data_IF_909719651919
#
_entry.id   IF_909719651919
#
_cell.length_a   1.000
_cell.length_b   1.000
_cell.length_c   1.000
_cell.angle_alpha   90.00
_cell.angle_beta   90.00
_cell.angle_gamma   90.00
#
_symmetry.space_group_name_H-M   'P 1'
#
loop_
_entity.id
_entity.type
_entity.pdbx_description
1 polymer ?
#
# COMPACT_ATOMS: atom_id res chain seq x y z
N UNK A 1 9.56 18.00 21.45
CA UNK A 1 8.70 17.75 20.35
C UNK A 1 9.35 17.44 19.03
N UNK A 2 9.29 16.51 18.80
CA UNK A 2 10.09 16.20 17.77
C UNK A 2 9.25 15.47 16.34
N UNK A 3 9.88 16.50 15.71
CA UNK A 3 8.48 16.30 14.52
C UNK A 3 9.07 15.01 13.40
N UNK A 4 8.06 14.35 13.28
CA UNK A 4 8.07 12.90 12.43
C UNK A 4 8.09 13.34 11.08
N UNK A 5 9.45 13.28 10.52
CA UNK A 5 9.90 13.20 9.00
C UNK A 5 8.79 11.97 8.11
N UNK A 6 7.95 11.95 7.21
CA UNK A 6 7.89 11.10 6.06
C UNK A 6 9.68 10.94 5.72
N UNK A 7 9.98 9.30 5.58
CA UNK A 7 10.90 8.86 4.87
C UNK A 7 10.61 8.87 3.35
N UNK A 8 11.61 9.88 2.45
CA UNK A 8 11.19 9.65 0.95
C UNK A 8 12.07 8.56 0.44
N UNK A 9 11.40 7.11 0.81
CA UNK A 9 12.22 5.80 -0.03
C UNK A 9 10.77 5.30 -0.69
N UNK A 10 10.98 5.68 -1.99
CA UNK A 10 10.49 4.84 -3.09
C UNK A 10 11.12 3.86 -3.84
N UNK A 11 11.17 2.98 -3.07
CA UNK A 11 11.79 1.20 -3.45
C UNK A 11 11.43 0.73 -4.71
N UNK A 12 11.57 1.63 -5.91
CA UNK A 12 11.13 0.91 -7.22
C UNK A 12 12.55 -0.42 -7.45
N UNK A 13 11.83 -1.41 -8.02
CA UNK A 13 11.98 -2.53 -9.11
C UNK A 13 11.02 -3.05 -9.99
N UNK A 14 11.59 -3.79 -11.09
CA UNK A 14 10.81 -4.97 -11.45
C UNK A 14 11.73 -6.47 -11.51
N UNK A 15 10.65 -7.26 -11.26
CA UNK A 15 10.94 -9.06 -11.09
C UNK A 15 9.95 -9.51 -11.96
N UNK A 16 10.32 -10.70 -12.41
CA UNK A 16 9.89 -11.77 -13.42
C UNK A 16 8.60 -12.74 -12.58
N UNK A 17 7.07 -12.92 -12.92
CA UNK A 17 6.53 -13.75 -11.96
C UNK A 17 6.51 -15.03 -12.29
N UNK A 18 6.29 -15.96 -11.59
CA UNK A 18 5.59 -17.32 -11.78
C UNK A 18 4.54 -17.40 -11.48
N UNK A 19 3.46 -17.54 -11.86
CA UNK A 19 2.32 -18.07 -12.08
C UNK A 19 1.68 -19.17 -11.84
N UNK A 20 1.01 -19.45 -10.28
CA UNK A 20 0.59 -20.62 -10.06
C UNK A 20 -0.84 -20.36 -10.03
N UNK A 21 -1.63 -21.71 -10.30
CA UNK A 21 -3.12 -21.70 -10.45
C UNK A 21 -3.89 -21.70 -9.44
N UNK A 22 -4.21 -20.62 -8.38
CA UNK A 22 -4.61 -20.35 -6.80
C UNK A 22 -5.66 -18.68 -7.15
N UNK A 23 -7.13 -18.79 -6.27
CA UNK A 23 -7.83 -17.99 -5.97
C UNK A 23 -6.79 -17.18 -5.41
N UNK A 24 -5.72 -17.47 -4.42
CA UNK A 24 -4.80 -16.46 -3.89
C UNK A 24 -3.37 -16.19 -4.56
N UNK A 25 -3.31 -15.65 -5.89
CA UNK A 25 -1.74 -15.44 -6.51
C UNK A 25 -0.74 -14.91 -5.32
N UNK A 26 0.12 -16.28 -4.86
CA UNK A 26 1.22 -15.49 -4.08
C UNK A 26 2.19 -15.25 -4.79
N UNK A 27 3.23 -14.07 -5.07
CA UNK A 27 3.33 -13.00 -5.64
C UNK A 27 5.57 -12.14 -4.77
N UNK A 28 6.44 -13.11 -5.39
CA UNK A 28 7.47 -12.82 -5.23
C UNK A 28 8.58 -12.07 -6.62
N UNK A 29 9.45 -11.49 -5.54
CA UNK A 29 10.03 -10.35 -6.13
C UNK A 29 10.97 -10.16 -5.87
N UNK A 30 12.06 -9.84 -6.91
CA UNK A 30 13.74 -9.36 -6.82
C UNK A 30 14.32 -8.21 -6.70
N UNK A 31 15.03 -7.84 -6.04
CA UNK A 31 15.57 -6.46 -5.76
C UNK A 31 16.69 -6.22 -6.22
N UNK A 32 17.89 -5.68 -6.82
CA UNK A 32 18.91 -4.82 -6.71
C UNK A 32 19.20 -3.26 -5.95
N UNK A 33 20.08 -3.13 -4.94
CA UNK A 33 20.42 -1.75 -4.81
C UNK A 33 20.92 -0.93 -5.40
N UNK A 34 20.40 0.54 -4.91
CA UNK A 34 21.33 1.35 -4.62
C UNK A 34 20.83 2.95 -3.77
N UNK A 35 21.62 3.96 -3.76
CA UNK A 35 22.18 4.15 -2.25
C UNK A 35 22.20 5.73 -2.28
N UNK A 36 22.33 6.16 -1.22
CA UNK A 36 20.86 7.74 -0.81
C UNK A 36 21.96 9.01 -1.31
N UNK A 37 21.21 9.91 -1.40
CA UNK A 37 21.71 11.33 -1.36
C UNK A 37 20.13 12.26 -1.35
N UNK A 38 19.77 13.62 -1.01
CA UNK A 38 20.23 14.39 0.47
C UNK A 38 20.81 15.39 1.08
N UNK A 39 19.39 16.61 0.51
CA UNK A 39 19.31 17.38 1.17
C UNK A 39 17.31 18.58 1.32
N UNK A 40 17.36 19.11 2.31
CA UNK A 40 16.70 20.12 2.57
C UNK A 40 16.34 21.18 1.84
N UNK A 41 15.37 22.31 1.98
CA UNK A 41 14.64 22.88 2.54
C UNK A 41 13.72 24.20 2.14
N UNK A 42 12.38 24.27 3.30
CA UNK A 42 11.42 26.11 2.59
C UNK A 42 10.37 25.91 1.61
N UNK A 43 9.43 26.63 1.62
CA UNK A 43 8.36 27.27 2.81
C UNK A 43 7.23 27.19 2.87
N UNK A 44 6.58 27.56 3.88
CA UNK A 44 5.10 27.38 4.00
C UNK A 44 4.03 29.09 3.16
N UNK A 45 3.10 28.51 3.29
CA UNK A 45 1.29 29.16 3.44
C UNK A 45 0.46 28.41 3.52
N UNK A 46 -0.35 28.96 4.77
CA UNK A 46 -1.77 28.22 5.31
C UNK A 46 -2.85 28.83 4.86
N UNK A 47 -3.75 28.22 4.20
CA UNK A 47 -5.28 28.91 3.75
C UNK A 47 -6.12 27.77 4.43
N UNK A 48 -6.54 28.50 5.68
CA UNK A 48 -7.70 27.28 6.70
C UNK A 48 -8.75 27.21 6.14
N UNK A 49 -8.71 25.69 5.48
CA UNK A 49 -10.12 25.08 5.35
C UNK A 49 -10.68 24.04 6.51
N UNK A 50 -11.78 24.17 6.98
CA UNK A 50 -12.54 23.68 8.16
C UNK A 50 -12.26 22.16 8.05
N UNK A 51 -11.77 21.89 8.73
CA UNK A 51 -11.31 20.07 8.92
C UNK A 51 -12.36 19.39 9.00
N UNK A 52 -12.65 18.09 8.66
CA UNK A 52 -13.68 17.15 9.23
C UNK A 52 -12.08 16.34 9.92
N UNK A 53 -12.56 16.87 11.51
CA UNK A 53 -12.11 15.73 12.35
C UNK A 53 -11.75 14.27 11.66
N UNK A 54 -11.11 13.65 11.54
CA UNK A 54 -11.35 12.00 11.22
C UNK A 54 -11.08 11.61 12.81
N UNK A 55 -11.84 11.09 13.13
CA UNK A 55 -11.88 10.61 14.32
C UNK A 55 -11.93 8.72 14.01
N UNK A 56 -10.74 8.11 14.02
CA UNK A 56 -11.23 6.80 13.71
C UNK A 56 -11.97 6.67 15.41
N UNK A 57 -13.42 6.00 14.98
CA UNK A 57 -13.97 5.12 15.64
C UNK A 57 -12.80 3.97 16.26
N UNK A 58 -12.70 4.17 17.77
CA UNK A 58 -11.74 2.44 18.09
C UNK A 58 -12.50 1.35 17.28
N UNK A 59 -12.21 0.54 16.82
CA UNK A 59 -12.92 -0.31 16.06
C UNK A 59 -12.68 -1.36 17.46
N UNK A 60 -14.12 -2.09 17.41
CA UNK A 60 -14.47 -2.80 18.83
C UNK A 60 -12.86 -3.68 19.14
N UNK A 61 -12.74 -4.35 20.16
CA UNK A 61 -11.93 -4.87 20.12
C UNK A 61 -12.13 -6.42 20.03
N UNK A 62 -11.19 -6.83 19.03
CA UNK A 62 -11.75 -8.18 18.44
C UNK A 62 -11.82 -9.29 19.00
N UNK A 63 -13.26 -10.12 19.45
CA UNK A 63 -13.94 -10.60 20.31
C UNK A 63 -13.25 -11.81 20.68
N UNK A 64 -12.90 -11.88 21.48
CA UNK A 64 -11.97 -12.82 22.24
C UNK A 64 -12.44 -14.27 22.37
N UNK A 65 -13.49 -14.62 22.03
CA UNK A 65 -14.39 -15.92 22.10
C UNK A 65 -15.09 -15.64 20.20
N UNK A 66 -14.77 -16.53 19.72
CA UNK A 66 -15.57 -16.83 18.52
C UNK A 66 -17.15 -16.83 18.32
N UNK A 67 -17.43 -16.54 17.88
CA UNK A 67 -18.96 -16.81 17.83
C UNK A 67 -19.28 -18.27 17.12
N UNK A 68 -19.50 -19.03 18.07
CA UNK A 68 -19.42 -20.61 17.54
C UNK A 68 -20.81 -20.72 15.96
N UNK A 69 -21.41 -20.09 16.10
CA UNK A 69 -22.50 -20.00 15.28
C UNK A 69 -21.79 -19.37 13.74
N UNK A 70 -20.74 -18.22 13.87
CA UNK A 70 -20.32 -18.10 12.73
C UNK A 70 -19.65 -19.02 11.95
N UNK A 71 -19.73 -18.47 10.23
CA UNK A 71 -19.12 -19.16 9.40
C UNK A 71 -17.47 -19.63 9.43
N UNK A 72 -16.65 -20.93 9.38
CA UNK A 72 -15.34 -20.75 9.58
C UNK A 72 -14.59 -19.84 8.86
N UNK A 73 -14.47 -18.78 7.67
CA UNK A 73 -14.19 -17.84 7.21
C UNK A 73 -14.44 -16.44 7.92
N UNK A 74 -15.45 -16.51 8.93
CA UNK A 74 -15.46 -15.26 9.98
C UNK A 74 -14.87 -15.35 11.07
N UNK A 75 -14.59 -16.94 11.57
CA UNK A 75 -14.09 -17.23 12.97
C UNK A 75 -12.85 -16.54 12.71
N UNK A 76 -11.96 -17.16 11.23
CA UNK A 76 -10.79 -17.37 11.15
C UNK A 76 -10.26 -15.40 10.61
N UNK A 77 -10.83 -14.79 10.24
CA UNK A 77 -10.94 -13.67 10.47
C UNK A 77 -10.91 -13.22 11.19
N UNK A 78 -11.74 -13.14 12.20
CA UNK A 78 -12.19 -12.57 13.81
C UNK A 78 -10.55 -13.24 14.32
N UNK A 79 -9.68 -14.70 14.66
CA UNK A 79 -8.88 -14.95 15.16
C UNK A 79 -7.54 -13.97 13.80
N UNK A 80 -7.63 -13.65 12.65
CA UNK A 80 -6.70 -13.22 12.15
C UNK A 80 -6.20 -11.26 12.49
N UNK A 81 -7.37 -10.67 12.72
CA UNK A 81 -7.80 -9.35 13.24
C UNK A 81 -6.80 -9.24 14.73
N UNK A 82 -6.40 -10.27 14.92
CA UNK A 82 -5.87 -10.06 16.27
C UNK A 82 -4.25 -9.94 16.48
N UNK A 83 -3.72 -10.04 15.37
CA UNK A 83 -2.17 -10.19 14.86
C UNK A 83 -1.99 -8.90 14.58
N UNK A 84 -0.63 -8.13 15.05
CA UNK A 84 -0.32 -6.93 13.86
C UNK A 84 -0.03 -7.55 12.33
N UNK A 85 0.07 -7.08 11.88
CA UNK A 85 0.48 -6.87 10.15
C UNK A 85 0.81 -5.77 9.56
N UNK A 86 1.77 -5.51 9.20
CA UNK A 86 2.14 -4.12 8.33
C UNK A 86 1.22 -3.95 7.80
N UNK A 87 1.04 -2.53 7.52
CA UNK A 87 -0.07 -1.72 6.87
C UNK A 87 0.91 -1.25 5.62
N UNK A 88 0.55 -1.58 4.00
CA UNK A 88 1.46 -0.72 2.83
C UNK A 88 0.41 -0.17 1.97
N UNK A 89 0.54 0.54 1.44
CA UNK A 89 0.23 1.22 -0.30
C UNK A 89 1.11 0.38 -1.60
N UNK A 90 0.56 -0.56 -2.49
CA UNK A 90 0.91 -0.76 -3.16
C UNK A 90 0.38 -0.25 -4.42
N UNK A 91 1.64 0.66 -5.19
CA UNK A 91 0.74 1.27 -6.87
C UNK A 91 2.04 0.68 -8.26
N UNK A 92 1.04 0.85 -8.93
CA UNK A 92 1.44 0.15 -10.38
C UNK A 92 0.55 0.51 -11.25
N UNK A 93 1.19 0.94 -12.72
CA UNK A 93 0.70 1.42 -13.50
C UNK A 93 0.58 0.13 -14.89
N UNK A 94 -0.83 -0.03 -15.78
CA UNK A 94 -1.34 -0.89 -16.21
C UNK A 94 -0.86 -0.42 -17.82
N UNK A 95 -0.99 -1.31 -18.86
CA UNK A 95 -0.71 -1.11 -20.36
C UNK A 95 -1.20 0.50 -21.59
N UNK A 96 -1.88 0.90 -20.63
CA UNK A 96 -3.13 2.19 -20.77
C UNK A 96 -2.45 3.47 -20.10
N UNK A 97 -1.05 3.48 -19.14
CA UNK A 97 -0.86 4.26 -18.77
C UNK A 97 -1.38 4.30 -17.49
N UNK A 98 -2.33 3.96 -17.03
CA UNK A 98 -3.18 4.09 -16.39
C UNK A 98 -3.00 3.82 -14.81
N UNK A 99 -2.50 4.77 -13.87
CA UNK A 99 -1.93 4.63 -12.33
C UNK A 99 -2.93 3.65 -11.61
N UNK A 100 -2.21 2.63 -10.36
CA UNK A 100 -3.35 1.91 -9.72
C UNK A 100 -2.70 1.88 -8.47
N UNK A 101 -3.46 1.56 -7.73
CA UNK A 101 -3.28 1.40 -6.26
C UNK A 101 -3.97 0.51 -5.45
N UNK A 102 -3.41 -0.12 -4.32
CA UNK A 102 -4.09 -0.98 -3.51
C UNK A 102 -3.88 -0.69 -2.21
N UNK A 103 -4.30 -0.88 -0.86
CA UNK A 103 -3.53 -1.18 0.30
C UNK A 103 -4.01 -2.74 0.55
N UNK A 104 -2.32 -2.90 1.19
CA UNK A 104 -2.44 -4.95 2.06
C UNK A 104 -2.08 -4.49 3.26
N UNK A 105 -2.38 -5.54 3.52
CA UNK A 105 -1.31 -6.39 5.04
C UNK A 105 -0.88 -7.38 5.16
N UNK A 106 -0.75 -8.20 3.78
CA UNK A 106 -0.11 -8.95 3.57
C UNK A 106 1.10 -9.53 3.22
N UNK A 107 2.32 -7.90 3.25
CA UNK A 107 3.27 -7.95 3.05
C UNK A 107 4.41 -8.45 3.64
N UNK A 108 5.39 -9.08 3.42
CA UNK A 108 6.33 -9.69 4.65
C UNK A 108 7.26 -9.75 3.40
N UNK A 109 8.71 -9.91 4.08
CA UNK A 109 10.01 -10.34 3.44
C UNK A 109 9.87 -12.03 3.63
N UNK A 110 10.63 -12.04 2.43
CA UNK A 110 10.44 -13.66 2.11
C UNK A 110 12.17 -14.21 1.99
N UNK A 111 13.39 -13.25 1.84
CA UNK A 111 14.53 -13.89 1.63
C UNK A 111 15.00 -12.41 1.28
N UNK A 112 16.27 -12.19 2.07
CA UNK A 112 17.62 -10.88 2.34
C UNK A 112 18.98 -11.64 1.47
N UNK A 113 18.95 -12.69 1.29
CA UNK A 113 20.65 -13.43 0.91
C UNK A 113 20.43 -14.56 0.06
N UNK A 114 20.91 -14.94 -1.04
CA UNK A 114 21.44 -13.94 -2.04
C UNK A 114 20.76 -12.91 -2.70
N UNK A 115 19.26 -12.97 -2.66
CA UNK A 115 18.82 -11.99 -3.56
C UNK A 115 17.52 -11.82 -1.71
N UNK A 116 17.16 -10.24 -1.89
CA UNK A 116 16.37 -9.51 -1.35
C UNK A 116 14.71 -9.85 -1.88
N UNK A 117 14.01 -10.83 -1.31
CA UNK A 117 12.38 -10.70 -1.93
C UNK A 117 11.42 -10.42 -0.97
N UNK A 118 10.28 -10.18 -1.58
CA UNK A 118 9.16 -9.78 -0.84
C UNK A 118 8.35 -10.36 -1.12
N UNK A 119 7.12 -10.96 -0.58
CA UNK A 119 6.16 -11.36 -0.71
C UNK A 119 4.78 -11.18 -0.59
N UNK A 120 3.41 -10.89 -1.03
CA UNK A 120 2.17 -10.70 -0.78
C UNK A 120 1.82 -11.43 -1.19
N UNK A 121 0.24 -11.17 -0.99
CA UNK A 121 -1.54 -12.09 -1.34
C UNK A 121 -2.48 -11.09 -2.07
N UNK A 122 -2.75 -11.53 -3.30
CA UNK A 122 -4.04 -10.32 -3.76
C UNK A 122 -4.89 -11.52 -3.93
N UNK A 123 -6.37 -10.45 -3.70
CA UNK A 123 -7.42 -11.22 -3.75
C UNK A 123 -8.22 -11.19 -5.16
N UNK A 124 -8.45 -12.12 -6.10
CA UNK A 124 -8.80 -12.24 -7.52
C UNK A 124 -9.89 -12.14 -7.53
N UNK A 125 -10.67 -11.36 -8.47
CA UNK A 125 -10.12 -10.33 -9.64
C UNK A 125 -9.17 -9.41 -9.40
N UNK A 126 -7.97 -8.57 -9.67
CA UNK A 126 -7.80 -7.37 -8.92
C UNK A 126 -7.22 -6.75 -10.18
N UNK A 127 -7.40 -5.53 -10.26
CA UNK A 127 -7.10 -4.62 -11.39
C UNK A 127 -5.48 -4.42 -11.08
N UNK A 128 -5.02 -4.00 -9.98
CA UNK A 128 -3.72 -3.62 -9.56
C UNK A 128 -2.88 -4.90 -9.51
N UNK A 129 -3.70 -5.62 -9.82
CA UNK A 129 -2.84 -7.08 -9.82
C UNK A 129 -2.48 -7.38 -11.21
N UNK A 130 -3.79 -6.95 -12.32
CA UNK A 130 -3.17 -6.94 -13.40
C UNK A 130 -2.22 -5.81 -13.77
N UNK A 131 -2.39 -4.66 -13.25
CA UNK A 131 -1.40 -3.89 -13.66
C UNK A 131 0.17 -3.78 -13.35
N UNK A 132 0.20 -4.58 -12.93
CA UNK A 132 1.74 -5.24 -12.16
C UNK A 132 2.02 -6.09 -12.66
N UNK A 133 1.27 -6.92 -13.52
CA UNK A 133 1.33 -8.35 -14.03
C UNK A 133 1.92 -7.56 -15.73
N UNK A 134 1.26 -6.72 -15.93
CA UNK A 134 1.28 -5.87 -17.33
C UNK A 134 2.56 -4.73 -17.35
N UNK A 135 2.94 -4.38 -15.77
CA UNK A 135 4.19 -3.69 -16.07
C UNK A 135 5.20 -4.51 -15.60
N UNK A 136 5.22 -5.79 -16.02
CA UNK A 136 6.57 -6.59 -16.56
C UNK A 136 7.08 -7.26 -14.90
N UNK A 137 5.96 -7.24 -13.46
CA UNK A 137 6.44 -7.03 -12.18
C UNK A 137 6.90 -6.01 -11.82
N UNK A 138 6.97 -4.41 -12.15
CA UNK A 138 7.15 -3.49 -11.71
C UNK A 138 5.84 -2.99 -10.78
N UNK A 139 6.66 -2.45 -9.74
CA UNK A 139 5.52 -1.85 -8.60
C UNK A 139 6.47 -0.83 -7.50
N UNK A 140 5.86 0.09 -6.89
CA UNK A 140 6.25 0.87 -5.46
C UNK A 140 5.22 -0.17 -4.53
N UNK A 141 5.84 0.17 -3.31
CA UNK A 141 5.23 -0.04 -1.72
C UNK A 141 6.09 1.19 -1.01
N UNK A 142 4.63 1.77 -0.83
CA UNK A 142 4.93 2.49 0.44
C UNK A 142 4.28 2.33 1.81
N UNK A 143 5.19 2.18 2.44
CA UNK A 143 4.98 1.80 4.07
C UNK A 143 4.60 3.21 4.50
N UNK A 144 3.17 2.82 5.34
CA UNK A 144 2.53 4.25 5.94
C UNK A 144 3.14 4.60 7.23
N UNK A 145 3.54 5.72 7.62
CA UNK A 145 3.71 6.07 8.92
C UNK A 145 2.25 5.92 10.05
N UNK A 146 2.47 5.79 11.38
CA UNK A 146 1.73 5.75 12.09
C UNK A 146 0.67 6.86 12.11
N UNK A 147 -0.30 6.81 12.59
CA UNK A 147 -1.15 7.75 12.95
C UNK A 147 -2.30 7.84 11.78
N UNK A 148 -2.95 9.19 12.09
CA UNK A 148 -4.24 10.00 11.17
C UNK A 148 -4.26 10.13 9.91
N UNK A 149 -3.03 10.41 9.39
CA UNK A 149 -2.65 10.80 7.99
C UNK A 149 -2.35 9.00 7.36
N UNK A 150 -1.68 8.49 7.87
CA UNK A 150 -1.38 6.80 7.15
C UNK A 150 -2.45 6.25 7.43
N UNK A 151 -3.21 6.52 8.30
CA UNK A 151 -4.86 5.63 8.44
C UNK A 151 -5.88 5.64 7.17
N UNK A 152 -5.76 7.49 7.10
CA UNK A 152 -6.85 8.26 5.82
C UNK A 152 -5.79 7.44 4.49
N UNK A 153 -4.98 7.62 4.16
CA UNK A 153 -4.57 6.86 3.50
C UNK A 153 -4.65 5.11 2.65
N UNK A 154 -3.82 4.55 4.34
CA UNK A 154 -4.77 3.45 4.22
C UNK A 154 -6.13 2.90 3.43
N UNK A 155 -6.66 3.61 4.09
CA UNK A 155 -8.46 3.54 3.88
C UNK A 155 -8.84 4.38 2.73
N UNK A 156 -8.31 5.37 1.71
CA UNK A 156 -8.57 5.61 0.60
C UNK A 156 -8.27 4.13 -0.80
N UNK A 157 -7.10 4.06 -0.30
CA UNK A 157 -6.24 2.97 -0.76
C UNK A 157 -7.23 1.36 -1.23
N UNK A 158 -7.99 1.48 -0.25
CA UNK A 158 -9.69 0.36 -0.12
C UNK A 158 -9.97 0.05 -0.75
N UNK A 159 -10.64 1.74 -1.42
CA UNK A 159 -11.84 1.58 -2.05
C UNK A 159 -11.89 1.38 -3.79
N UNK A 160 -10.85 1.29 -3.90
CA UNK A 160 -10.67 0.13 -5.44
C UNK A 160 -10.03 1.31 -6.46
N UNK A 161 -9.59 1.32 -7.74
CA UNK A 161 -9.61 1.57 -8.81
C UNK A 161 -10.67 2.30 -9.63
N UNK A 162 -11.71 2.79 -9.35
CA UNK A 162 -12.87 3.11 -10.14
C UNK A 162 -12.38 4.13 -10.99
N UNK A 163 -12.88 4.29 -12.10
CA UNK A 163 -12.09 5.61 -13.10
C UNK A 163 -10.42 5.56 -13.53
N UNK A 164 -9.91 5.52 -12.70
CA UNK A 164 -8.38 5.83 -12.63
C UNK A 164 -8.19 6.85 -11.99
N UNK A 165 -9.01 7.47 -11.41
CA UNK A 165 -8.89 8.66 -10.47
C UNK A 165 -8.71 8.77 -9.13
N UNK A 166 -7.95 7.46 -8.35
CA UNK A 166 -7.73 6.84 -7.62
C UNK A 166 -6.65 8.55 -6.52
N UNK A 167 -5.94 9.11 -7.92
CA UNK A 167 -4.40 9.78 -7.69
C UNK A 167 -5.03 11.60 -7.05
N UNK A 168 -6.45 11.46 -7.64
CA UNK A 168 -7.14 13.42 -8.06
C UNK A 168 -7.68 13.30 -6.49
N UNK A 169 -7.65 12.47 -5.82
CA UNK A 169 -8.29 13.01 -4.21
C UNK A 169 -7.59 12.57 -3.58
N UNK A 170 -6.63 12.30 -2.87
CA UNK A 170 -5.75 11.83 -2.02
C UNK A 170 -6.01 12.93 -1.18
N UNK A 171 -5.81 11.99 0.25
CA UNK A 171 -5.86 12.68 1.60
C UNK A 171 -5.00 13.72 1.63
N UNK A 172 -5.07 15.28 2.32
CA UNK A 172 -4.67 16.44 2.01
C UNK A 172 -3.34 16.14 3.09
N UNK A 173 -2.03 16.91 2.50
CA UNK A 173 -0.58 16.29 2.46
C UNK A 173 -0.43 15.26 1.86
N UNK A 174 -0.90 14.82 1.06
CA UNK A 174 -0.21 13.85 -0.02
C UNK A 174 -0.55 13.91 -1.34
N UNK A 175 0.76 14.26 -1.60
CA UNK A 175 0.59 14.18 -3.35
C UNK A 175 0.69 12.71 -4.28
N UNK A 176 0.97 12.27 -4.83
CA UNK A 176 1.29 11.55 -6.16
C UNK A 176 2.24 12.51 -6.90
N UNK A 177 3.03 11.67 -7.10
CA UNK A 177 4.44 11.83 -8.36
C UNK A 177 4.53 10.98 -9.17
N UNK A 178 3.82 11.39 -10.40
CA UNK A 178 3.71 10.72 -11.68
C UNK A 178 4.84 10.68 -12.50
N UNK A 179 5.93 9.99 -12.95
CA UNK A 179 6.70 10.33 -13.98
C UNK A 179 6.12 9.10 -15.40
N UNK A 180 6.61 9.49 -16.33
CA UNK A 180 6.35 8.87 -17.97
C UNK A 180 6.14 7.56 -17.89
N UNK A 181 4.92 6.90 -17.68
CA UNK A 181 4.64 5.25 -17.43
C UNK A 181 5.26 4.44 -16.47
N UNK A 182 5.32 5.05 -15.19
CA UNK A 182 6.17 4.36 -14.05
C UNK A 182 4.64 4.61 -12.86
N UNK A 183 4.78 3.66 -11.84
CA UNK A 183 4.12 3.61 -11.01
C UNK A 183 4.00 4.82 -10.03
N UNK A 184 2.78 5.56 -10.06
CA UNK A 184 3.17 6.88 -8.96
C UNK A 184 3.83 6.21 -7.80
N UNK A 185 4.70 7.77 -6.92
CA UNK A 185 5.29 7.74 -5.59
C UNK A 185 4.44 7.89 -4.96
N UNK A 186 4.06 8.00 -3.56
CA UNK A 186 3.52 8.76 -3.05
C UNK A 186 4.25 9.52 -1.77
N UNK A 187 4.12 10.57 -1.63
CA UNK A 187 4.58 11.74 -1.37
C UNK A 187 4.06 12.05 0.00
N UNK A 188 4.63 12.76 1.33
CA UNK A 188 3.66 13.78 2.09
C UNK A 188 3.71 12.70 3.80
#
# INVERSE_FOLDING_TARGET
MSGARVLPNALRRAGRLSAGRSACCNLVYYTPTPQCLGGNLFASMHTSHALRSWHPEPAPPPTTTPDPKAELPEQLRGVMRRLAHSVVVCTATDRQGQPRGMTMSSFVSLSMDPVPLVTFNVRTPSRTLSAIQDAHGAFNIHVLAEGEQGARVAEWFTRGNLGGEVFRGLPEGIEAVEEDGEAPVLEG
#
